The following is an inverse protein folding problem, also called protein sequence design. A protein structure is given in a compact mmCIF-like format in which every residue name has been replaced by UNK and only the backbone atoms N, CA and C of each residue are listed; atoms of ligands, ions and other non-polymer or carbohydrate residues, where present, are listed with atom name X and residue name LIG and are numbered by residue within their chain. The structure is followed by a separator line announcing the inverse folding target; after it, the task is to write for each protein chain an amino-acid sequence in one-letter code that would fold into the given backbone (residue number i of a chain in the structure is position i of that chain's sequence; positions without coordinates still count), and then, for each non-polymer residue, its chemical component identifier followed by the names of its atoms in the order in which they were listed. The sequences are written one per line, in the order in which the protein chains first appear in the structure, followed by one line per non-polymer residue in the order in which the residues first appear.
data_IF_265113651090
#
_entry.id   IF_265113651090
#
_cell.length_a   1.000
_cell.length_b   1.000
_cell.length_c   1.000
_cell.angle_alpha   90.00
_cell.angle_beta   90.00
_cell.angle_gamma   90.00
#
_symmetry.space_group_name_H-M   'P 1'
#
loop_
_entity.id
_entity.type
_entity.pdbx_description
1 polymer ?
#
# COMPACT_ATOMS: atom_id res chain seq x y z
N UNK A 1 0.09 30.52 7.74
CA UNK A 1 0.42 30.88 8.87
C UNK A 1 0.27 29.84 9.86
N UNK A 2 0.43 29.32 10.34
CA UNK A 2 0.02 28.09 11.57
C UNK A 2 1.40 27.15 11.66
N UNK A 3 2.53 27.37 12.18
CA UNK A 3 3.89 26.51 12.73
C UNK A 3 3.34 26.42 13.77
N UNK A 4 3.11 25.24 13.98
CA UNK A 4 2.59 24.60 15.59
C UNK A 4 3.41 23.96 15.82
N UNK A 5 4.56 24.72 16.89
CA UNK A 5 5.18 23.87 17.52
C UNK A 5 4.41 23.20 18.39
N UNK A 6 4.41 22.23 18.52
CA UNK A 6 4.35 20.98 18.99
C UNK A 6 4.93 21.59 20.41
N UNK A 7 4.66 21.88 21.63
CA UNK A 7 5.49 22.31 22.61
C UNK A 7 5.46 20.93 23.83
N UNK A 8 6.90 20.88 24.08
CA UNK A 8 6.93 19.84 24.57
C UNK A 8 6.35 19.36 25.94
N UNK A 9 6.00 18.72 26.00
CA UNK A 9 4.74 18.62 27.42
C UNK A 9 5.82 18.43 28.55
N UNK A 10 5.43 19.10 29.71
CA UNK A 10 6.87 19.41 30.63
C UNK A 10 6.72 18.24 31.60
N UNK A 11 5.41 17.93 32.08
CA UNK A 11 4.98 16.91 32.91
C UNK A 11 5.56 15.41 32.59
N UNK A 12 6.01 15.28 31.59
CA UNK A 12 6.96 14.16 30.94
C UNK A 12 8.32 14.39 32.00
N UNK A 13 8.38 14.91 32.14
CA UNK A 13 10.41 14.82 32.58
C UNK A 13 9.43 14.14 34.20
N UNK A 14 8.67 14.11 34.75
CA UNK A 14 8.14 13.91 35.98
C UNK A 14 8.36 11.85 36.08
N UNK A 15 7.64 11.37 34.68
CA UNK A 15 7.52 10.12 34.63
C UNK A 15 8.93 9.15 34.46
N UNK A 16 8.15 7.74 34.28
CA UNK A 16 9.49 7.10 34.22
C UNK A 16 10.02 6.88 33.27
N UNK A 17 11.29 6.18 33.09
CA UNK A 17 12.43 6.86 31.70
C UNK A 17 11.67 6.21 30.56
N UNK A 18 10.57 4.57 30.57
CA UNK A 18 10.25 3.78 29.46
C UNK A 18 9.07 4.93 29.26
N UNK A 19 8.44 5.60 29.67
CA UNK A 19 7.19 6.76 28.86
C UNK A 19 7.76 8.11 28.57
N UNK A 20 9.01 8.28 29.15
CA UNK A 20 9.71 9.37 27.88
C UNK A 20 10.78 8.44 26.79
N UNK A 21 11.34 7.49 27.10
CA UNK A 21 11.33 6.78 25.53
C UNK A 21 10.23 7.09 24.58
N UNK A 22 8.64 5.76 25.35
CA UNK A 22 8.00 5.76 23.83
C UNK A 22 7.20 6.90 23.46
N UNK A 23 7.53 8.26 24.40
CA UNK A 23 6.76 9.51 24.05
C UNK A 23 8.17 9.92 22.73
N UNK A 24 9.05 9.95 22.88
CA UNK A 24 10.50 10.49 21.90
C UNK A 24 10.28 9.54 20.75
N UNK A 25 10.33 7.91 21.41
CA UNK A 25 10.09 7.19 19.92
C UNK A 25 8.50 7.84 18.85
N UNK A 26 7.31 7.72 19.52
CA UNK A 26 6.50 8.31 18.95
C UNK A 26 6.50 9.92 18.15
N UNK A 27 7.26 10.56 18.68
CA UNK A 27 7.47 11.77 18.43
C UNK A 27 7.53 11.91 17.32
N UNK A 28 7.17 12.50 16.00
CA UNK A 28 7.45 12.89 14.34
C UNK A 28 7.36 14.12 14.38
N UNK A 29 9.02 14.89 14.61
CA UNK A 29 8.97 15.99 14.03
C UNK A 29 8.54 16.51 12.67
N UNK A 30 7.41 17.51 12.14
CA UNK A 30 7.27 18.25 10.82
C UNK A 30 8.41 19.33 10.46
N UNK A 31 9.11 18.13 9.70
CA UNK A 31 10.13 18.85 9.04
C UNK A 31 9.81 19.75 7.81
N UNK A 32 10.47 21.29 7.55
CA UNK A 32 9.40 22.08 6.60
C UNK A 32 9.89 20.85 5.29
N UNK A 33 11.00 20.64 4.91
CA UNK A 33 10.91 19.74 3.31
C UNK A 33 10.27 18.57 3.42
N UNK A 34 10.06 17.83 4.48
CA UNK A 34 9.11 16.68 4.31
C UNK A 34 7.28 17.11 4.35
N UNK A 35 6.73 18.49 4.76
CA UNK A 35 5.68 18.84 4.06
C UNK A 35 5.75 19.70 2.66
N UNK A 36 6.30 20.07 2.89
CA UNK A 36 6.39 20.48 0.95
C UNK A 36 6.21 19.18 0.03
N UNK A 37 7.05 17.93 0.43
CA UNK A 37 7.39 16.53 -0.18
C UNK A 37 5.92 16.22 -0.13
N UNK A 38 5.18 16.33 1.23
CA UNK A 38 4.16 15.87 1.35
C UNK A 38 2.69 16.17 0.40
N UNK A 39 2.82 17.97 0.43
CA UNK A 39 2.29 18.70 -0.55
C UNK A 39 2.15 18.11 -2.17
N UNK A 40 3.16 18.54 -2.27
CA UNK A 40 3.72 18.38 -3.56
C UNK A 40 2.81 16.38 -4.67
N UNK A 41 3.20 15.75 -3.22
CA UNK A 41 2.76 14.25 -3.90
C UNK A 41 1.22 14.07 -3.90
N UNK A 42 0.79 15.06 -2.71
CA UNK A 42 -1.32 14.79 -2.66
C UNK A 42 -1.39 15.85 -3.87
N UNK A 43 -1.03 17.29 -4.69
CA UNK A 43 -1.22 17.39 -5.95
C UNK A 43 -0.90 16.94 -7.26
N UNK A 44 0.16 15.93 -7.11
CA UNK A 44 -0.09 15.00 -7.77
C UNK A 44 -0.53 14.20 -8.55
N UNK A 45 -0.96 13.11 -7.10
CA UNK A 45 -2.11 12.24 -7.11
C UNK A 45 -3.04 12.66 -7.52
N UNK A 46 -3.99 13.89 -7.35
CA UNK A 46 -4.84 14.26 -7.48
C UNK A 46 -5.35 15.17 -9.12
N UNK A 47 -3.70 15.54 -9.70
CA UNK A 47 -3.95 16.04 -10.75
C UNK A 47 -3.67 15.15 -12.22
N UNK A 48 -3.15 14.06 -11.84
CA UNK A 48 -2.54 13.09 -12.69
C UNK A 48 -3.67 11.98 -13.29
N UNK A 49 -3.23 12.12 -14.52
CA UNK A 49 -4.37 10.70 -15.40
C UNK A 49 -4.36 9.74 -14.57
N UNK A 50 -5.57 8.49 -14.62
CA UNK A 50 -4.93 7.06 -14.20
C UNK A 50 -3.83 6.71 -14.74
N UNK A 51 -3.58 5.30 -14.38
CA UNK A 51 -2.02 4.98 -14.29
C UNK A 51 -0.88 5.77 -14.18
N UNK A 52 -1.38 6.53 -13.91
CA UNK A 52 0.54 7.24 -13.63
C UNK A 52 1.34 6.74 -12.82
N UNK A 53 2.75 6.77 -13.10
CA UNK A 53 3.54 6.78 -12.27
C UNK A 53 4.22 7.59 -11.37
N UNK A 54 4.27 7.84 -9.81
CA UNK A 54 4.85 8.67 -8.85
C UNK A 54 6.15 8.07 -8.15
N UNK A 55 7.45 8.31 -8.26
CA UNK A 55 8.41 8.25 -7.64
C UNK A 55 9.35 8.94 -6.49
N UNK A 56 9.04 8.48 -5.43
CA UNK A 56 9.69 9.34 -4.18
C UNK A 56 10.54 8.56 -3.87
N UNK A 57 11.87 9.34 -4.35
CA UNK A 57 13.59 9.33 -3.79
C UNK A 57 14.02 10.12 -2.57
N UNK A 58 14.93 9.55 -2.22
CA UNK A 58 15.71 9.84 -1.27
C UNK A 58 16.65 9.08 0.02
N UNK A 59 17.56 9.54 0.36
CA UNK A 59 18.34 8.69 1.31
C UNK A 59 18.11 7.81 2.30
N UNK A 60 17.87 6.72 3.43
CA UNK A 60 17.48 6.22 4.24
C UNK A 60 17.30 6.83 5.42
N UNK A 61 16.66 7.18 6.34
CA UNK A 61 15.97 7.72 7.26
C UNK A 61 15.39 8.92 7.02
N UNK A 62 14.85 9.39 5.97
CA UNK A 62 14.47 10.90 5.55
C UNK A 62 13.09 11.03 5.99
N UNK A 63 12.27 10.32 6.23
CA UNK A 63 10.96 9.59 6.52
C UNK A 63 10.16 9.78 5.06
N UNK A 64 10.55 9.09 4.52
CA UNK A 64 9.91 7.94 3.07
C UNK A 64 8.99 7.52 3.45
N UNK A 65 9.31 6.54 4.61
CA UNK A 65 8.01 5.69 4.80
C UNK A 65 6.90 6.62 5.82
N UNK A 66 7.48 7.51 6.44
CA UNK A 66 6.40 8.68 7.39
C UNK A 66 5.85 9.11 6.53
N UNK A 67 5.91 9.34 5.29
CA UNK A 67 4.94 10.25 4.70
C UNK A 67 4.74 9.42 3.95
N UNK A 68 4.89 8.62 3.29
CA UNK A 68 3.76 7.39 2.71
C UNK A 68 2.52 6.74 3.64
N UNK A 69 2.92 6.61 5.13
CA UNK A 69 1.76 6.12 5.86
C UNK A 69 0.85 7.62 6.64
N UNK A 70 1.42 9.02 5.80
CA UNK A 70 0.72 9.89 6.55
C UNK A 70 -0.11 10.61 5.04
N UNK A 71 0.45 9.77 3.85
CA UNK A 71 -0.17 10.23 2.32
C UNK A 71 -1.67 9.46 2.17
N UNK A 72 -1.45 7.91 3.12
CA UNK A 72 -2.32 7.07 2.98
C UNK A 72 -3.47 7.34 3.93
N UNK A 73 -3.02 7.93 5.04
CA UNK A 73 -4.07 8.29 6.59
C UNK A 73 -5.15 9.74 5.26
N UNK A 74 -4.10 10.74 5.08
CA UNK A 74 -4.77 11.48 3.83
C UNK A 74 -5.82 11.12 3.39
N UNK A 75 -5.37 10.26 1.84
CA UNK A 75 -6.40 10.14 1.06
C UNK A 75 -7.76 8.76 1.86
N UNK A 76 -7.43 7.66 2.62
CA UNK A 76 -8.58 7.06 2.98
C UNK A 76 -9.31 8.09 3.84
N UNK A 77 -8.77 9.29 4.57
CA UNK A 77 -9.97 9.99 5.22
C UNK A 77 -10.61 10.97 3.93
N UNK A 78 -10.21 11.53 3.27
CA UNK A 78 -10.85 12.17 1.99
C UNK A 78 -11.76 11.36 1.28
N UNK A 79 -11.54 9.57 1.42
CA UNK A 79 -12.44 9.09 0.49
C UNK A 79 -13.37 8.32 1.95
N UNK A 80 -13.65 9.00 3.17
CA UNK A 80 -14.14 8.29 4.09
C UNK A 80 -15.99 8.34 3.76
N UNK A 81 -16.24 9.03 3.23
CA UNK A 81 -17.80 9.27 2.49
C UNK A 81 -18.02 7.62 1.67
N UNK A 82 -17.60 8.03 0.79
CA UNK A 82 -17.50 6.98 -0.05
C UNK A 82 -17.42 5.49 0.44
N UNK A 83 -16.10 5.66 1.25
CA UNK A 83 -16.19 4.14 1.72
C UNK A 83 -17.19 3.78 2.43
N UNK A 84 -17.92 4.50 3.22
CA UNK A 84 -18.93 4.12 4.16
C UNK A 84 -20.34 3.81 3.52
N UNK A 85 -20.48 4.10 1.92
CA UNK A 85 -21.50 3.86 1.15
C UNK A 85 -21.41 2.42 0.47
N UNK A 86 -19.65 2.29 0.30
CA UNK A 86 -19.25 1.37 -1.04
C UNK A 86 -17.99 1.02 -0.19
N UNK A 87 -18.02 -0.02 1.20
CA UNK A 87 -16.98 -0.59 1.69
C UNK A 87 -16.31 -1.74 1.02
N UNK A 88 -16.25 -1.80 -0.36
CA UNK A 88 -15.42 -2.60 -1.43
C UNK A 88 -14.49 -1.65 -2.19
N UNK A 89 -14.69 -0.45 -1.84
CA UNK A 89 -13.85 0.60 -2.68
C UNK A 89 -12.51 0.97 -2.01
N UNK A 90 -11.43 0.85 -2.81
CA UNK A 90 -10.04 0.93 -2.08
C UNK A 90 -9.45 2.24 -1.87
N UNK A 91 -9.01 3.21 -0.51
CA UNK A 91 -8.84 4.25 -0.77
C UNK A 91 -7.38 4.24 -1.40
N UNK A 92 -6.53 3.37 -0.37
CA UNK A 92 -5.15 3.15 -1.00
C UNK A 92 -4.75 1.47 -0.78
N UNK A 93 -3.60 0.66 -1.97
CA UNK A 93 -3.05 -0.16 -1.62
C UNK A 93 -1.64 -0.06 -1.16
N UNK A 94 -1.09 -0.77 -0.09
CA UNK A 94 0.19 -0.48 -0.30
C UNK A 94 1.07 -1.88 0.12
N UNK A 95 2.23 -1.83 -0.37
CA UNK A 95 2.78 -3.48 -0.60
C UNK A 95 4.18 -3.02 -0.72
N UNK A 96 4.78 -3.50 0.94
CA UNK A 96 6.55 -3.71 0.59
C UNK A 96 7.29 -4.69 -0.20
N UNK A 97 8.13 -4.30 -1.06
CA UNK A 97 9.14 -5.09 -1.34
C UNK A 97 10.26 -5.60 -0.99
N UNK A 98 9.82 -6.54 -0.15
CA UNK A 98 10.72 -7.25 0.86
C UNK A 98 12.27 -8.03 0.06
N UNK A 99 13.13 -7.92 -0.01
CA UNK A 99 14.18 -8.43 -0.87
C UNK A 99 14.36 -9.82 -0.26
N UNK A 100 14.21 -10.60 -1.48
CA UNK A 100 14.47 -12.03 -1.25
C UNK A 100 15.31 -12.75 -0.71
N UNK A 101 15.07 -13.69 0.24
CA UNK A 101 16.16 -14.33 1.08
C UNK A 101 17.03 -15.28 -0.16
N UNK A 102 16.38 -15.50 -1.29
CA UNK A 102 16.99 -16.07 -2.54
C UNK A 102 17.81 -15.67 -3.45
N UNK A 103 17.53 -13.91 -3.70
CA UNK A 103 18.07 -13.47 -4.57
C UNK A 103 17.05 -13.19 -5.59
N UNK A 104 15.94 -14.12 -5.86
CA UNK A 104 15.19 -14.16 -6.63
C UNK A 104 13.65 -13.21 -6.49
N UNK A 105 13.24 -12.12 -7.25
CA UNK A 105 12.14 -12.00 -6.37
C UNK A 105 10.58 -12.81 -6.54
N UNK A 106 10.42 -12.93 -5.62
CA UNK A 106 8.74 -13.56 -5.87
C UNK A 106 7.42 -13.27 -6.13
N UNK A 107 7.43 -12.94 -7.40
CA UNK A 107 5.98 -12.05 -8.44
C UNK A 107 4.01 -13.27 -7.61
N UNK A 108 4.33 -14.53 -6.94
CA UNK A 108 3.95 -14.90 -6.46
C UNK A 108 3.22 -14.30 -4.97
N UNK A 109 4.91 -14.31 -4.03
CA UNK A 109 4.72 -13.54 -2.93
C UNK A 109 3.72 -12.40 -2.53
N UNK A 110 4.49 -11.65 -3.66
CA UNK A 110 4.11 -10.16 -3.84
C UNK A 110 2.48 -9.99 -4.17
N UNK A 111 1.60 -10.77 -5.16
CA UNK A 111 0.47 -10.47 -5.62
C UNK A 111 -0.52 -11.24 -4.72
N UNK A 112 -0.15 -12.20 -3.55
CA UNK A 112 -0.65 -12.93 -2.47
C UNK A 112 -0.28 -11.80 -1.36
N UNK A 113 0.47 -10.78 -1.24
CA UNK A 113 0.38 -10.23 -0.08
C UNK A 113 -0.62 -8.91 -0.63
N UNK A 114 -0.47 -8.24 -2.44
CA UNK A 114 -1.32 -7.44 -2.30
C UNK A 114 -2.79 -7.88 -2.65
N UNK A 115 -3.25 -9.02 -2.55
CA UNK A 115 -4.81 -9.70 -2.20
C UNK A 115 -5.12 -9.43 -0.94
N UNK A 116 -4.36 -9.90 -0.16
CA UNK A 116 -4.13 -9.68 1.41
C UNK A 116 -4.55 -8.07 1.82
N UNK A 117 -3.61 -7.34 1.43
CA UNK A 117 -3.69 -6.06 1.80
C UNK A 117 -4.82 -5.55 1.06
N UNK A 118 -5.97 -5.98 0.13
CA UNK A 118 -7.13 -5.60 -0.69
C UNK A 118 -8.24 -6.00 0.75
N UNK A 119 -7.87 -6.94 1.44
CA UNK A 119 -9.04 -7.52 2.45
C UNK A 119 -9.65 -8.62 1.29
N UNK A 120 -8.61 -9.37 0.51
CA UNK A 120 -9.82 -10.22 -0.65
C UNK A 120 -10.24 -11.52 0.02
N UNK A 121 -11.74 -12.13 -0.17
CA UNK A 121 -11.85 -12.86 0.41
C UNK A 121 -11.45 -14.32 -0.20
N UNK A 122 -11.04 -15.31 0.94
CA UNK A 122 -10.88 -16.64 0.14
C UNK A 122 -9.70 -16.34 -1.09
N UNK A 123 -8.85 -15.77 -0.60
CA UNK A 123 -7.69 -15.63 -1.74
C UNK A 123 -7.05 -16.76 -1.70
N UNK A 124 -6.91 -17.84 -1.23
CA UNK A 124 -6.24 -19.63 -1.15
C UNK A 124 -7.47 -19.97 -1.61
N UNK A 125 -8.72 -19.99 -2.19
CA UNK A 125 -9.28 -20.45 -2.50
C UNK A 125 -10.04 -20.06 -4.36
N UNK A 126 -9.72 -18.97 -4.62
CA UNK A 126 -9.70 -18.17 -5.90
C UNK A 126 -8.62 -18.95 -6.70
N UNK A 127 -7.89 -19.90 -6.63
CA UNK A 127 -6.98 -20.63 -7.38
C UNK A 127 -7.44 -21.88 -7.16
N UNK A 128 -6.97 -22.49 -8.92
CA UNK A 128 -7.68 -23.42 -9.04
C UNK A 128 -6.05 -24.18 -9.50
N UNK A 129 -5.47 -25.03 -8.40
CA UNK A 129 -3.99 -25.66 -9.01
C UNK A 129 -4.33 -26.89 -10.12
N UNK A 130 -5.98 -27.41 -10.00
CA UNK A 130 -5.90 -28.34 -10.73
C UNK A 130 -6.31 -27.57 -12.34
N UNK A 131 -6.95 -26.27 -12.36
CA UNK A 131 -7.00 -25.75 -13.51
C UNK A 131 -6.55 -25.85 -14.69
N UNK A 132 -7.17 -26.42 -16.15
CA UNK A 132 -6.34 -26.79 -17.22
C UNK A 132 -5.65 -25.47 -17.73
N UNK A 133 -4.67 -25.15 -17.92
CA UNK A 133 -4.11 -24.25 -18.74
C UNK A 133 -4.31 -24.42 -19.95
N UNK A 134 -5.13 -23.25 -20.98
CA UNK A 134 -5.29 -23.31 -22.55
C UNK A 134 -4.13 -22.86 -22.80
N UNK A 135 -3.36 -23.53 -23.67
CA UNK A 135 -2.52 -23.14 -24.47
C UNK A 135 -2.45 -23.43 -25.70
N UNK A 136 -3.28 -22.01 -26.65
CA UNK A 136 -3.73 -22.53 -27.97
C UNK A 136 -5.30 -23.15 -27.65
N UNK A 137 -5.27 -24.87 -28.76
CA UNK A 137 -6.19 -25.47 -28.75
C UNK A 137 -5.79 -26.92 -27.59
N UNK A 138 -4.76 -26.63 -26.91
CA UNK A 138 -4.51 -27.70 -25.80
C UNK A 138 -4.87 -27.08 -24.43
N UNK A 139 -5.44 -28.26 -23.91
CA UNK A 139 -5.49 -27.96 -22.68
C UNK A 139 -4.85 -28.87 -22.11
N UNK A 140 -3.75 -28.43 -20.90
CA UNK A 140 -2.76 -29.00 -20.00
C UNK A 140 -2.86 -29.24 -18.68
N UNK A 141 -2.72 -29.92 -18.40
CA UNK A 141 -2.94 -30.13 -16.31
C UNK A 141 -1.57 -29.84 -15.93
N UNK A 142 -1.36 -28.63 -16.01
CA UNK A 142 0.31 -28.14 -14.84
C UNK A 142 0.49 -28.86 -13.97
N UNK A 143 1.47 -28.95 -13.98
CA UNK A 143 1.95 -28.67 -12.66
C UNK A 143 2.75 -27.65 -12.17
N UNK A 144 2.12 -26.77 -11.85
CA UNK A 144 2.94 -25.26 -11.59
C UNK A 144 3.88 -25.13 -10.90
N UNK A 145 4.66 -24.97 -12.20
CA UNK A 145 6.68 -24.36 -11.59
C UNK A 145 6.40 -22.90 -10.91
N UNK A 146 7.19 -22.66 -9.80
CA UNK A 146 6.47 -21.57 -9.06
C UNK A 146 6.47 -20.21 -10.11
N UNK A 147 6.88 -20.68 -11.14
CA UNK A 147 7.03 -18.99 -12.27
C UNK A 147 5.69 -18.94 -12.53
N UNK A 148 4.99 -20.24 -13.02
CA UNK A 148 3.78 -20.24 -13.09
C UNK A 148 2.45 -20.30 -12.61
N UNK A 149 2.57 -20.75 -10.99
CA UNK A 149 1.63 -20.21 -9.87
C UNK A 149 1.79 -18.69 -9.58
N UNK A 150 2.47 -17.36 -10.32
CA UNK A 150 2.54 -16.73 -10.37
C UNK A 150 1.55 -15.67 -11.32
N UNK A 151 0.76 -16.44 -11.86
CA UNK A 151 0.02 -16.34 -13.25
C UNK A 151 -1.21 -15.80 -12.33
N UNK A 152 -1.27 -17.22 -11.76
CA UNK A 152 -2.89 -17.09 -10.81
C UNK A 152 -3.39 -16.36 -10.34
N UNK A 153 -2.46 -15.80 -9.19
CA UNK A 153 -2.44 -14.62 -8.57
C UNK A 153 -2.18 -13.13 -9.26
N UNK A 154 -1.89 -12.94 -9.89
CA UNK A 154 -1.78 -12.07 -11.36
C UNK A 154 -3.09 -11.66 -11.51
N UNK A 155 -4.10 -13.06 -12.15
CA UNK A 155 -5.17 -12.35 -12.72
C UNK A 155 -6.30 -12.50 -11.72
N UNK A 156 -6.16 -13.31 -10.59
CA UNK A 156 -6.96 -12.82 -8.92
C UNK A 156 -6.76 -11.23 -8.74
N UNK A 157 -5.70 -10.95 -8.77
CA UNK A 157 -5.10 -9.34 -8.40
C UNK A 157 -6.35 -8.44 -9.45
N UNK A 158 -6.11 -8.62 -10.75
CA UNK A 158 -6.92 -8.15 -12.05
C UNK A 158 -8.09 -7.91 -11.89
N UNK A 159 -8.50 -9.13 -11.62
CA UNK A 159 -10.17 -8.99 -11.25
C UNK A 159 -10.89 -8.65 -9.79
N UNK A 160 -9.76 -8.68 -9.29
CA UNK A 160 -10.32 -8.01 -7.42
C UNK A 160 -10.06 -6.25 -7.92
N UNK A 161 -8.88 -5.63 -8.84
CA UNK A 161 -8.96 -3.96 -9.02
C UNK A 161 -9.84 -3.79 -9.68
N UNK A 162 -10.28 -4.84 -10.97
CA UNK A 162 -11.13 -4.67 -11.98
C UNK A 162 -12.97 -4.02 -10.90
N UNK A 163 -13.40 -5.16 -10.16
CA UNK A 163 -14.24 -4.94 -9.11
C UNK A 163 -14.17 -4.05 -7.75
N UNK A 164 -13.30 -3.65 -7.84
CA UNK A 164 -13.00 -2.83 -6.33
C UNK A 164 -13.05 -1.29 -6.57
N UNK A 165 -13.30 -0.91 -7.57
CA UNK A 165 -13.44 -0.03 -8.22
C UNK A 165 -12.55 1.11 -7.60
N UNK A 166 -10.86 1.34 -7.61
CA UNK A 166 -9.59 1.56 -7.66
C UNK A 166 -9.87 3.42 -8.14
N UNK A 167 -10.01 4.70 -7.66
CA UNK A 167 -10.38 5.95 -7.76
C UNK A 167 -10.28 6.04 -8.76
N UNK A 168 -11.36 6.35 -9.93
CA UNK A 168 -10.89 6.77 -11.15
C UNK A 168 -11.66 6.08 -12.54
N UNK A 169 -12.00 5.34 -12.01
CA UNK A 169 -13.22 4.83 -13.46
C UNK A 169 -14.78 5.40 -13.21
N UNK A 170 -15.11 6.56 -13.45
CA UNK A 170 -16.06 7.29 -13.88
C UNK A 170 -16.06 7.09 -15.33
N UNK A 171 -17.22 6.22 -16.07
CA UNK A 171 -17.47 5.77 -17.08
C UNK A 171 -17.23 5.62 -18.28
#
# INVERSE_FOLDING_TARGET
METGQAVFPRELLGQTWEARLKYFQAYTMAHPKLLAARESLLEAIHEMALNSLILVLGPTGVGKTTLRGRIEQLLTTEMLTELRADPGRLPVVSVECIAPESGTFSWRDRFRRLLLQMEEPLVDYKLNPGAPVRIGDRVVKLMLSARAVGSEYHHVVEQALRFRRASGRTD
#
